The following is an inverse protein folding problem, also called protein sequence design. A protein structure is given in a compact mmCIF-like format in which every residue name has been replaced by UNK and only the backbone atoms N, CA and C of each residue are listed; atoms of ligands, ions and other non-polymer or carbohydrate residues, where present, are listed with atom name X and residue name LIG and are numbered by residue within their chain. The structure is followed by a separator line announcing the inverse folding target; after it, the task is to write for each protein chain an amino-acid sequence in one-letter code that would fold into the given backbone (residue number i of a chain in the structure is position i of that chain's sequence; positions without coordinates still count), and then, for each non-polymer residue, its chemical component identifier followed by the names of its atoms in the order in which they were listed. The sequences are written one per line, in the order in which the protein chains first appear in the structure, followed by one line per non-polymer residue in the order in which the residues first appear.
data_IF_705724808783
#
_entry.id   IF_705724808783
#
_cell.length_a   1.000
_cell.length_b   1.000
_cell.length_c   1.000
_cell.angle_alpha   90.00
_cell.angle_beta   90.00
_cell.angle_gamma   90.00
#
_symmetry.space_group_name_H-M   'P 1'
#
loop_
_entity.id
_entity.type
_entity.pdbx_description
1 polymer ?
#
# COMPACT_ATOMS: atom_id res chain seq x y z
N UNK A 1 -15.26 22.54 -34.86
CA UNK A 1 -13.85 22.03 -34.50
C UNK A 1 -14.16 20.51 -34.79
N UNK A 2 -13.07 20.18 -35.67
CA UNK A 2 -13.52 18.45 -36.27
C UNK A 2 -13.75 17.74 -35.15
N UNK A 3 -14.65 16.91 -35.55
CA UNK A 3 -15.15 15.53 -35.17
C UNK A 3 -14.30 15.01 -34.69
N UNK A 4 -12.91 14.23 -35.98
CA UNK A 4 -11.78 13.50 -35.76
C UNK A 4 -10.92 14.38 -34.18
N UNK A 5 -10.76 15.48 -34.35
CA UNK A 5 -9.60 16.17 -33.21
C UNK A 5 -10.62 16.34 -31.85
N UNK A 6 -12.03 16.58 -31.71
CA UNK A 6 -12.83 16.53 -30.66
C UNK A 6 -12.02 14.97 -29.63
N UNK A 7 -12.45 14.11 -30.69
CA UNK A 7 -12.97 12.41 -30.29
C UNK A 7 -11.24 11.80 -29.88
N UNK A 8 -10.69 12.62 -30.17
CA UNK A 8 -8.65 12.21 -30.04
C UNK A 8 -8.54 13.51 -28.61
N UNK A 9 -8.86 14.73 -28.38
CA UNK A 9 -8.90 15.44 -27.15
C UNK A 9 -9.67 14.49 -26.25
N UNK A 10 -10.67 14.00 -25.98
CA UNK A 10 -11.34 13.34 -24.96
C UNK A 10 -10.96 12.32 -24.70
N UNK A 11 -10.12 11.02 -25.63
CA UNK A 11 -9.34 9.80 -25.58
C UNK A 11 -7.93 10.31 -24.69
N UNK A 12 -7.60 11.26 -25.21
CA UNK A 12 -6.12 11.64 -24.78
C UNK A 12 -6.13 12.19 -23.46
N UNK A 13 -7.41 12.87 -22.76
CA UNK A 13 -7.89 13.42 -21.17
C UNK A 13 -8.17 12.39 -20.87
N UNK A 14 -9.04 11.41 -21.05
CA UNK A 14 -9.31 10.46 -20.26
C UNK A 14 -8.59 9.53 -19.96
N UNK A 15 -7.49 8.96 -20.60
CA UNK A 15 -6.37 8.44 -20.82
C UNK A 15 -5.22 9.20 -19.67
N UNK A 16 -5.09 10.55 -19.66
CA UNK A 16 -4.27 11.16 -18.59
C UNK A 16 -5.08 11.46 -17.20
N UNK A 17 -5.92 11.38 -16.97
CA UNK A 17 -6.37 11.67 -15.95
C UNK A 17 -7.00 9.69 -15.00
N UNK A 18 -7.10 9.00 -16.02
CA UNK A 18 -6.57 7.73 -15.41
C UNK A 18 -5.22 7.21 -15.03
N UNK A 19 -3.88 8.16 -15.33
CA UNK A 19 -2.82 7.90 -15.20
C UNK A 19 -2.55 8.05 -13.99
N UNK A 20 -3.06 9.83 -13.92
CA UNK A 20 -3.05 10.81 -12.61
C UNK A 20 -3.82 9.99 -11.52
N UNK A 21 -4.74 9.62 -11.58
CA UNK A 21 -5.42 8.43 -10.75
C UNK A 21 -4.89 7.45 -10.12
N UNK A 22 -4.22 6.81 -10.76
CA UNK A 22 -3.69 5.38 -10.49
C UNK A 22 -1.76 5.89 -9.71
N UNK A 23 -1.48 6.98 -10.06
CA UNK A 23 -0.54 7.40 -9.60
C UNK A 23 -0.40 8.32 -8.37
N UNK A 24 -1.74 8.92 -8.16
CA UNK A 24 -2.27 8.81 -6.57
C UNK A 24 -2.85 7.69 -6.02
N UNK A 25 -3.41 7.09 -6.28
CA UNK A 25 -3.24 5.76 -5.65
C UNK A 25 -1.78 5.11 -4.97
N UNK A 26 -1.30 5.32 -5.96
CA UNK A 26 -0.17 4.49 -5.36
C UNK A 26 0.92 4.98 -4.50
N UNK A 27 0.74 6.78 -4.41
CA UNK A 27 1.66 7.26 -3.88
C UNK A 27 0.46 7.57 -2.68
N UNK A 28 -0.43 7.14 -2.37
CA UNK A 28 -1.69 6.90 -1.15
C UNK A 28 -1.15 5.96 -0.35
N UNK A 29 -0.73 4.53 -1.07
CA UNK A 29 -0.02 3.13 -0.80
C UNK A 29 0.57 3.24 -0.15
N UNK A 30 1.70 3.86 -0.85
CA UNK A 30 3.04 3.80 -0.27
C UNK A 30 3.00 5.35 1.04
N UNK A 31 2.37 5.85 1.28
CA UNK A 31 2.01 6.82 2.34
C UNK A 31 1.41 5.47 3.63
N UNK A 32 -0.01 5.35 3.42
CA UNK A 32 -0.10 3.75 4.32
C UNK A 32 0.76 2.91 4.60
N UNK A 33 1.53 2.39 3.65
CA UNK A 33 2.72 1.53 4.19
C UNK A 33 3.57 2.19 5.38
N UNK A 34 3.90 3.33 4.71
CA UNK A 34 4.95 4.23 5.72
C UNK A 34 4.35 4.22 7.20
N UNK A 35 3.41 4.79 7.02
CA UNK A 35 2.64 4.46 8.55
C UNK A 35 2.25 3.35 9.47
N UNK A 36 1.96 2.17 8.56
CA UNK A 36 2.23 1.31 9.09
C UNK A 36 3.65 0.88 9.54
N UNK A 37 4.61 0.92 9.02
CA UNK A 37 5.92 1.22 9.58
C UNK A 37 6.00 1.58 11.21
N UNK A 38 5.83 2.97 10.78
CA UNK A 38 5.68 3.64 12.20
C UNK A 38 4.81 2.60 13.08
N UNK A 39 3.71 2.79 13.06
CA UNK A 39 2.65 1.92 14.11
C UNK A 39 3.90 0.95 14.45
N UNK A 40 3.95 -0.12 13.21
CA UNK A 40 4.96 -1.10 13.94
C UNK A 40 6.03 -0.96 15.06
N UNK A 41 6.72 -0.08 14.86
CA UNK A 41 7.62 0.72 15.85
C UNK A 41 7.09 1.26 16.69
N UNK A 42 6.34 1.91 17.04
CA UNK A 42 5.77 2.26 18.56
C UNK A 42 5.34 0.94 18.82
N UNK A 43 4.37 0.55 18.44
CA UNK A 43 3.95 -0.54 18.98
C UNK A 43 4.64 -1.95 19.67
N UNK A 44 6.15 -2.13 18.79
CA UNK A 44 7.37 -2.92 19.47
C UNK A 44 7.22 -1.94 20.94
N UNK A 45 7.75 -1.26 20.88
CA UNK A 45 8.25 -0.15 21.90
C UNK A 45 7.42 -0.82 23.04
N UNK A 46 6.31 -0.68 22.68
CA UNK A 46 5.39 -0.84 24.12
C UNK A 46 4.97 -2.18 23.99
N UNK A 47 5.39 -3.13 23.44
CA UNK A 47 5.20 -4.78 23.40
C UNK A 47 6.61 -5.57 23.79
N UNK A 48 7.87 -4.85 24.12
CA UNK A 48 8.71 -5.59 24.14
C UNK A 48 9.78 -6.30 23.03
N UNK A 49 9.65 -5.32 22.28
CA UNK A 49 10.10 -5.84 20.59
C UNK A 49 9.41 -6.45 19.69
N UNK A 50 8.13 -6.74 20.22
CA UNK A 50 7.38 -7.57 18.99
C UNK A 50 6.79 -6.87 18.55
N UNK A 51 5.93 -7.26 16.75
CA UNK A 51 5.06 -6.20 16.23
C UNK A 51 3.89 -6.90 16.56
N UNK A 52 2.88 -6.30 16.07
CA UNK A 52 1.37 -6.12 16.22
C UNK A 52 0.74 -6.80 14.50
N UNK A 53 -0.37 -7.51 14.76
CA UNK A 53 -1.49 -7.42 12.97
C UNK A 53 -1.74 -6.38 13.13
N UNK A 54 -2.27 -5.97 11.55
CA UNK A 54 -2.86 -4.61 11.88
C UNK A 54 -4.00 -4.56 12.49
N UNK A 55 -5.07 -5.62 13.15
CA UNK A 55 -5.87 -5.32 13.80
C UNK A 55 -5.57 -4.61 15.98
N UNK A 56 -4.22 -5.51 15.78
CA UNK A 56 -3.80 -4.62 16.97
C UNK A 56 -3.39 -3.34 16.92
N UNK A 57 -2.56 -3.16 16.11
CA UNK A 57 -2.10 -1.62 15.49
C UNK A 57 -3.46 -0.74 15.70
N UNK A 58 -4.80 -0.95 15.07
CA UNK A 58 -5.82 -0.33 15.07
C UNK A 58 -6.60 -0.45 16.65
N UNK A 59 -6.51 -1.61 17.27
CA UNK A 59 -7.18 -1.41 18.30
C UNK A 59 -6.45 -0.54 19.56
N UNK A 60 -5.33 -0.51 19.51
CA UNK A 60 -4.35 0.27 20.06
C UNK A 60 -4.16 1.60 19.71
N UNK A 61 -5.23 2.29 18.60
CA UNK A 61 -5.26 3.67 18.20
C UNK A 61 -3.94 3.69 17.29
N UNK A 62 -3.53 3.25 16.68
CA UNK A 62 -1.84 3.03 16.11
C UNK A 62 -2.50 3.59 14.35
N UNK A 63 -3.03 2.68 14.01
CA UNK A 63 -3.64 2.97 12.47
C UNK A 63 -5.41 2.92 12.49
N UNK A 64 -5.48 3.81 11.26
CA UNK A 64 -7.03 3.77 11.03
C UNK A 64 -7.44 2.58 10.65
N UNK A 65 -9.17 2.21 10.89
CA UNK A 65 -9.73 1.40 10.71
C UNK A 65 -9.87 1.28 9.04
N UNK A 66 -9.57 2.60 8.30
CA UNK A 66 -9.48 2.62 6.39
C UNK A 66 -8.50 1.68 5.86
N UNK A 67 -7.32 1.20 6.95
CA UNK A 67 -6.41 0.14 6.58
C UNK A 67 -6.71 -1.21 6.59
N UNK A 68 -7.65 -1.73 6.78
CA UNK A 68 -8.57 -2.78 6.90
C UNK A 68 -9.38 -2.91 5.25
N UNK A 69 -9.17 -2.10 4.41
CA UNK A 69 -9.96 -1.80 3.58
C UNK A 69 -9.11 -1.05 2.45
N UNK A 70 -9.91 -0.96 0.76
CA UNK A 70 -8.89 -0.47 -0.50
C UNK A 70 -10.16 1.00 -0.46
N UNK A 71 -10.97 1.10 0.74
CA UNK A 71 -12.01 2.19 0.06
C UNK A 71 -11.10 3.47 0.08
N UNK A 72 -10.18 3.52 0.90
CA UNK A 72 -8.98 4.97 1.07
C UNK A 72 -8.08 5.17 0.11
N UNK A 73 -7.27 4.19 0.14
CA UNK A 73 -6.23 4.40 -0.82
C UNK A 73 -6.38 3.24 -2.37
N UNK A 74 -7.41 2.73 -2.29
CA UNK A 74 -7.27 1.56 -3.81
C UNK A 74 -6.93 0.67 -3.47
N UNK A 75 -5.88 0.22 -2.20
CA UNK A 75 -5.33 -0.90 -2.02
C UNK A 75 -5.48 -1.68 -0.82
N UNK A 76 -5.42 -2.77 -1.26
CA UNK A 76 -5.09 -4.14 0.12
C UNK A 76 -4.47 -3.99 0.60
N UNK A 77 -3.89 -3.84 2.05
CA UNK A 77 -2.91 -3.91 2.50
C UNK A 77 -3.23 -5.08 3.43
N UNK A 78 -1.75 -6.25 3.79
CA UNK A 78 -1.31 -7.29 4.41
C UNK A 78 -0.50 -7.18 5.33
N UNK A 79 -0.63 -7.80 6.36
CA UNK A 79 0.85 -7.96 7.43
C UNK A 79 0.57 -8.99 8.04
N UNK A 80 1.98 -9.68 7.62
CA UNK A 80 2.41 -11.36 8.44
C UNK A 80 3.92 -10.56 9.35
N UNK A 81 3.10 -11.45 10.16
CA UNK A 81 4.57 -11.32 11.30
C UNK A 81 5.39 -12.66 10.96
N UNK A 82 6.54 -12.87 11.75
CA UNK A 82 7.51 -13.81 11.70
C UNK A 82 7.02 -14.27 13.31
N UNK A 83 7.35 -16.22 12.79
CA UNK A 83 7.06 -16.99 13.92
C UNK A 83 7.35 -16.45 15.40
N UNK A 84 8.39 -16.10 15.59
CA UNK A 84 9.08 -15.26 17.01
C UNK A 84 8.15 -13.84 17.49
N UNK A 85 8.16 -13.11 16.12
CA UNK A 85 6.91 -11.96 16.01
C UNK A 85 8.03 -10.72 16.39
N UNK A 86 9.45 -10.96 15.91
CA UNK A 86 10.06 -10.03 16.26
C UNK A 86 10.63 -9.54 14.64
N UNK A 87 9.70 -9.90 13.71
CA UNK A 87 10.03 -9.32 12.11
C UNK A 87 8.48 -9.02 11.72
N UNK A 88 8.65 -8.18 10.75
CA UNK A 88 7.20 -8.95 9.84
C UNK A 88 7.58 -8.40 8.13
N UNK A 89 6.63 -8.98 7.57
CA UNK A 89 6.27 -7.67 6.13
C UNK A 89 5.23 -7.22 5.86
N UNK A 90 4.77 -6.52 5.10
CA UNK A 90 3.44 -5.63 4.98
C UNK A 90 3.48 -5.46 3.01
N UNK A 91 2.36 -6.16 2.45
CA UNK A 91 2.02 -5.76 1.42
C UNK A 91 1.07 -4.87 1.01
N UNK A 92 1.06 -4.45 0.05
CA UNK A 92 0.20 -3.27 -0.84
C UNK A 92 -0.29 -3.69 -2.20
N UNK A 93 -1.50 -4.52 -2.48
CA UNK A 93 -1.80 -4.77 -3.77
C UNK A 93 -2.97 -3.96 -4.61
N UNK A 94 -2.97 -3.75 -5.20
CA UNK A 94 -4.15 -3.02 -5.84
C UNK A 94 -5.45 -3.49 -6.15
N UNK A 95 -6.07 -2.96 -5.93
CA UNK A 95 -8.00 -3.57 -5.56
C UNK A 95 -8.34 -3.94 -7.05
N UNK A 96 -7.88 -3.24 -7.63
CA UNK A 96 -8.41 -3.34 -9.03
C UNK A 96 -7.28 -3.23 -10.26
N UNK A 97 -6.48 -4.01 -10.64
CA UNK A 97 -5.22 -3.48 -11.32
C UNK A 97 -5.22 -2.97 -12.58
N UNK A 98 -4.83 -2.17 -13.04
CA UNK A 98 -4.90 -0.81 -14.19
C UNK A 98 -6.16 0.38 -14.08
N UNK A 99 -6.60 0.31 -12.60
CA UNK A 99 -7.40 1.09 -12.17
C UNK A 99 -6.68 2.07 -11.19
N UNK A 100 -6.78 0.91 -10.04
CA UNK A 100 -6.56 1.60 -8.79
C UNK A 100 -4.94 1.44 -8.36
N UNK A 101 -3.91 0.66 -9.21
CA UNK A 101 -2.87 0.76 -9.38
C UNK A 101 -1.76 -0.29 -10.10
N UNK A 102 -0.82 -0.05 -10.37
CA UNK A 102 -0.16 -0.97 -11.60
C UNK A 102 0.75 -2.19 -11.01
N UNK A 103 1.26 -1.01 -10.02
CA UNK A 103 2.86 -2.21 -8.76
C UNK A 103 1.53 -2.65 -7.44
N UNK A 104 2.41 -3.21 -6.97
CA UNK A 104 2.27 -3.59 -5.81
C UNK A 104 3.49 -3.44 -5.10
N UNK A 105 3.58 -3.47 -3.57
CA UNK A 105 4.07 -2.92 -2.84
C UNK A 105 4.91 -3.91 -1.82
N UNK A 106 6.00 -4.01 -1.03
CA UNK A 106 6.57 -4.83 -0.38
C UNK A 106 6.96 -3.77 1.07
N UNK A 107 6.79 -4.03 1.96
CA UNK A 107 7.86 -3.17 3.28
C UNK A 107 7.82 -4.50 3.79
N UNK A 108 9.32 -4.69 4.26
CA UNK A 108 10.32 -5.57 4.97
C UNK A 108 11.32 -4.95 5.60
N UNK A 109 11.67 -5.18 7.26
CA UNK A 109 12.69 -5.31 7.90
C UNK A 109 14.17 -5.32 6.97
N UNK A 110 14.99 -4.05 7.68
CA UNK A 110 16.34 -5.01 7.07
C UNK A 110 16.92 -5.30 7.99
N UNK A 111 18.37 -5.95 7.86
CA UNK A 111 19.04 -5.99 8.97
C UNK A 111 19.27 -5.21 9.83
N UNK A 112 19.24 -4.23 9.75
CA UNK A 112 19.38 -3.18 10.89
C UNK A 112 18.12 -2.26 11.15
N UNK A 113 16.98 -3.36 10.79
CA UNK A 113 15.62 -2.77 11.48
C UNK A 113 15.14 -1.45 11.23
N UNK A 114 15.75 -1.09 9.86
CA UNK A 114 15.26 -0.11 9.17
C UNK A 114 13.91 -1.05 8.02
N UNK A 115 12.57 0.14 7.88
CA UNK A 115 11.89 -0.34 6.67
C UNK A 115 12.39 -0.02 5.25
N UNK A 116 12.34 -1.43 4.54
CA UNK A 116 12.68 -0.99 2.84
C UNK A 116 11.74 -1.66 2.33
N UNK A 117 11.09 -0.10 1.47
CA UNK A 117 10.23 -0.89 0.56
C UNK A 117 10.36 -0.98 -0.98
N UNK A 118 10.04 -2.07 -1.31
CA UNK A 118 10.06 -2.35 -2.50
C UNK A 118 8.88 -2.52 -3.62
N UNK A 119 8.86 -2.23 -4.71
CA UNK A 119 8.07 -2.62 -5.86
C UNK A 119 8.05 -3.03 -7.24
N UNK A 120 6.94 -4.00 -7.46
CA UNK A 120 7.09 -4.50 -8.88
C UNK A 120 5.96 -4.70 -9.20
N UNK A 121 5.89 -4.54 -10.77
CA UNK A 121 4.55 -5.38 -11.54
C UNK A 121 4.61 -6.56 -11.38
N UNK A 122 3.26 -6.69 -10.34
CA UNK A 122 2.76 -8.20 -10.22
C UNK A 122 1.42 -8.64 -11.03
N UNK A 123 0.53 -7.68 -12.06
CA UNK A 123 -0.38 -8.11 -12.73
C UNK A 123 -1.84 -7.70 -11.71
N UNK A 124 -1.51 -7.35 -10.60
CA UNK A 124 -2.33 -7.25 -9.30
C UNK A 124 -2.34 -7.91 -7.86
N UNK A 125 -0.81 -9.08 -8.13
CA UNK A 125 -0.60 -10.28 -7.19
C UNK A 125 0.00 -9.42 -5.83
N UNK A 126 -0.16 -9.45 -4.85
CA UNK A 126 0.71 -9.62 -3.77
C UNK A 126 2.49 -10.29 -4.13
N UNK A 127 3.02 -9.31 -3.80
CA UNK A 127 4.75 -9.54 -4.08
C UNK A 127 5.37 -10.61 -2.79
N UNK A 128 4.60 -10.94 -2.11
CA UNK A 128 4.72 -11.82 -1.14
C UNK A 128 3.78 -12.23 -0.80
N UNK A 129 3.86 -13.97 -0.71
CA UNK A 129 2.61 -14.69 -0.13
C UNK A 129 3.08 -15.89 1.05
#
# INVERSE_FOLDING_TARGET
VDEYAEKRIKQEGKFYLRILRIETHQDEAKAMLDRIAKAQIAFAAQNGGKFGDLRKLIDDGLLPSDALSAESTGYIYALTLTDDGAGYWSTATPAEYGKSGLMSFLVRLSEKGSPLLSSKDTGGKPMQN
#
